data_IF_358321396614
#
_entry.id   IF_358321396614
#
_cell.length_a   1.000
_cell.length_b   1.000
_cell.length_c   1.000
_cell.angle_alpha   90.00
_cell.angle_beta   90.00
_cell.angle_gamma   90.00
#
_symmetry.space_group_name_H-M   'P 1'
#
loop_
_entity.id
_entity.type
_entity.pdbx_description
1 polymer ?
#
# COMPACT_ATOMS: atom_id res chain seq x y z
N UNK A 1 -10.64 -0.81 -62.12
CA UNK A 1 -9.73 -1.03 -60.90
C UNK A 1 -9.16 -0.62 -59.64
N UNK A 2 -10.05 0.68 -59.18
CA UNK A 2 -9.35 0.92 -57.58
C UNK A 2 -8.56 0.45 -57.23
N UNK A 3 -7.21 0.54 -56.87
CA UNK A 3 -6.44 -0.79 -55.68
C UNK A 3 -7.00 0.60 -54.87
N UNK A 4 -7.78 -0.38 -54.39
CA UNK A 4 -8.17 -0.06 -52.54
C UNK A 4 -6.86 -0.17 -52.01
N UNK A 5 -5.36 0.68 -51.46
CA UNK A 5 -5.02 1.13 -50.26
C UNK A 5 -5.39 0.30 -48.99
N UNK A 6 -5.40 -0.73 -48.59
CA UNK A 6 -5.36 -0.77 -47.66
C UNK A 6 -4.69 -0.22 -46.47
N UNK A 7 -4.99 1.16 -46.22
CA UNK A 7 -4.28 1.68 -45.45
C UNK A 7 -4.22 0.76 -44.16
N UNK A 8 -3.06 0.43 -43.97
CA UNK A 8 -2.47 -0.61 -42.96
C UNK A 8 -3.10 0.52 -41.45
N UNK A 9 -4.47 -0.39 -40.76
CA UNK A 9 -4.66 0.63 -39.83
C UNK A 9 -3.64 0.55 -38.97
N UNK A 10 -2.92 1.53 -38.17
CA UNK A 10 -2.04 2.05 -37.08
C UNK A 10 -2.45 2.93 -36.20
N UNK A 11 -1.52 2.51 -34.82
CA UNK A 11 -1.65 3.52 -33.82
C UNK A 11 -1.20 4.86 -34.50
N UNK A 12 -0.07 4.76 -35.04
CA UNK A 12 0.20 6.13 -35.24
C UNK A 12 -0.43 6.95 -36.48
N UNK A 13 -1.45 6.63 -37.00
CA UNK A 13 -2.23 7.52 -38.34
C UNK A 13 -3.93 7.91 -37.19
N UNK A 14 -3.67 7.02 -36.15
CA UNK A 14 -4.96 7.47 -35.40
C UNK A 14 -5.24 8.87 -35.00
N UNK A 15 -6.78 9.15 -34.93
CA UNK A 15 -6.73 10.80 -35.00
C UNK A 15 -8.08 10.50 -33.83
N UNK A 16 -9.28 9.81 -33.76
CA UNK A 16 -10.26 9.87 -32.67
C UNK A 16 -10.09 8.81 -32.48
N UNK A 17 -11.20 8.34 -31.03
CA UNK A 17 -11.26 7.50 -30.46
C UNK A 17 -12.22 6.08 -31.09
N UNK A 18 -13.02 6.17 -32.11
CA UNK A 18 -13.88 5.47 -33.16
C UNK A 18 -12.30 4.79 -33.81
N UNK A 19 -11.75 5.04 -34.28
CA UNK A 19 -10.76 4.54 -34.73
C UNK A 19 -9.86 3.87 -33.55
N UNK A 20 -9.16 4.17 -32.56
CA UNK A 20 -8.61 3.45 -31.46
C UNK A 20 -9.46 2.42 -31.14
N UNK A 21 -10.89 2.85 -30.65
CA UNK A 21 -11.63 1.33 -31.28
C UNK A 21 -11.79 0.19 -32.06
N UNK A 22 -11.38 0.85 -33.43
CA UNK A 22 -11.06 -0.33 -34.57
C UNK A 22 -10.01 -1.02 -34.19
N UNK A 23 -8.90 -0.56 -34.09
CA UNK A 23 -7.39 -1.04 -33.67
C UNK A 23 -7.22 -2.19 -32.47
N UNK A 24 -8.16 -2.17 -31.23
CA UNK A 24 -8.34 -2.49 -30.38
C UNK A 24 -9.22 -4.10 -31.24
N UNK A 25 -10.79 -3.52 -31.92
CA UNK A 25 -11.30 -4.57 -33.02
C UNK A 25 -10.09 -5.68 -33.93
N UNK A 26 -9.08 -4.80 -34.77
CA UNK A 26 -8.41 -5.92 -35.32
C UNK A 26 -7.43 -6.76 -34.27
N UNK A 27 -7.31 -6.26 -33.45
CA UNK A 27 -6.18 -6.78 -32.24
C UNK A 27 -4.78 -5.85 -32.44
N UNK A 28 -4.81 -4.94 -33.07
CA UNK A 28 -3.72 -4.52 -33.41
C UNK A 28 -2.55 -4.04 -31.61
N UNK A 29 -1.29 -4.50 -31.60
CA UNK A 29 -0.71 -3.97 -29.99
C UNK A 29 -0.28 -2.59 -30.28
N UNK A 30 -0.77 -2.20 -29.38
CA UNK A 30 -0.11 -0.81 -28.99
C UNK A 30 0.84 -0.74 -28.28
N UNK A 31 2.29 -0.42 -29.10
CA UNK A 31 3.33 0.08 -28.57
C UNK A 31 3.96 0.88 -27.79
N UNK A 32 4.52 1.09 -26.61
CA UNK A 32 5.08 1.82 -25.84
C UNK A 32 5.57 3.85 -27.07
N UNK A 33 5.55 3.54 -27.67
CA UNK A 33 6.11 4.91 -28.63
C UNK A 33 4.65 5.32 -28.86
N UNK A 34 4.02 4.61 -29.61
CA UNK A 34 2.61 5.04 -30.21
C UNK A 34 1.82 5.34 -28.95
N UNK A 35 2.02 4.80 -27.97
CA UNK A 35 0.89 5.84 -26.87
C UNK A 35 1.20 7.39 -26.86
N UNK A 36 1.97 7.61 -27.36
CA UNK A 36 2.32 9.22 -27.32
C UNK A 36 1.35 10.01 -28.28
N UNK A 37 1.14 8.83 -29.70
CA UNK A 37 0.19 9.45 -30.56
C UNK A 37 -1.21 9.19 -29.66
N UNK A 38 -1.75 8.52 -29.40
CA UNK A 38 -3.01 7.94 -28.27
C UNK A 38 -3.42 9.20 -27.73
N UNK A 39 -2.36 9.75 -26.63
CA UNK A 39 -2.05 10.59 -26.07
C UNK A 39 -2.53 11.99 -26.70
N UNK A 40 -2.12 12.56 -27.83
CA UNK A 40 -2.06 13.50 -28.35
C UNK A 40 -3.89 13.59 -28.86
N UNK A 41 -4.00 12.19 -29.51
CA UNK A 41 -5.47 12.39 -30.23
C UNK A 41 -6.67 12.13 -29.23
N UNK A 42 -6.80 11.66 -28.05
CA UNK A 42 -7.50 11.48 -27.27
C UNK A 42 -7.56 12.31 -25.67
N UNK A 43 -8.79 12.84 -25.54
CA UNK A 43 -8.65 13.55 -24.14
C UNK A 43 -9.07 12.53 -23.31
N UNK A 44 -9.12 12.99 -22.10
CA UNK A 44 -8.80 11.90 -20.58
C UNK A 44 -10.41 10.92 -20.27
N UNK A 45 -11.63 11.50 -21.02
CA UNK A 45 -12.32 11.31 -20.82
C UNK A 45 -12.68 10.05 -21.99
N UNK A 46 -11.81 10.21 -22.88
CA UNK A 46 -11.70 9.44 -24.28
C UNK A 46 -11.00 8.34 -24.13
N UNK A 47 -10.25 8.43 -22.99
CA UNK A 47 -9.50 7.77 -22.81
C UNK A 47 -9.99 6.40 -22.06
N UNK A 48 -10.91 6.85 -20.81
CA UNK A 48 -11.98 6.16 -19.80
C UNK A 48 -13.05 5.62 -21.03
N UNK A 49 -13.18 5.99 -21.85
CA UNK A 49 -14.18 5.25 -22.59
C UNK A 49 -13.40 4.27 -23.67
N UNK A 50 -12.07 4.43 -24.18
CA UNK A 50 -11.90 3.35 -24.42
C UNK A 50 -10.82 2.47 -23.81
N UNK A 51 -10.87 2.32 -22.32
CA UNK A 51 -10.32 1.21 -21.42
C UNK A 51 -11.70 0.34 -21.20
N UNK A 52 -12.60 1.21 -20.86
CA UNK A 52 -14.21 0.73 -21.02
C UNK A 52 -14.70 0.04 -22.22
N UNK A 53 -14.24 0.10 -23.54
CA UNK A 53 -14.14 -0.48 -24.23
C UNK A 53 -13.66 -2.11 -24.75
N UNK A 54 -11.93 -1.71 -23.98
CA UNK A 54 -11.04 -2.75 -23.88
C UNK A 54 -11.88 -4.05 -22.96
N UNK A 55 -12.15 -3.57 -21.70
CA UNK A 55 -12.84 -4.43 -20.81
C UNK A 55 -13.90 -5.28 -21.36
N UNK A 56 -14.95 -4.77 -22.26
CA UNK A 56 -16.19 -5.29 -22.67
C UNK A 56 -15.33 -6.10 -23.49
N UNK A 57 -14.53 -5.85 -24.62
CA UNK A 57 -13.78 -6.64 -25.58
C UNK A 57 -13.46 -7.79 -25.22
N UNK A 58 -12.63 -7.43 -23.67
CA UNK A 58 -11.91 -8.90 -23.24
C UNK A 58 -12.83 -9.83 -22.60
N UNK A 59 -13.96 -9.54 -22.13
CA UNK A 59 -15.24 -10.03 -21.69
C UNK A 59 -15.47 -11.10 -22.42
N UNK A 60 -16.25 -10.30 -24.11
CA UNK A 60 -16.36 -11.02 -25.34
C UNK A 60 -15.29 -11.84 -25.83
N UNK A 61 -14.18 -11.81 -25.88
CA UNK A 61 -13.25 -12.84 -26.20
C UNK A 61 -12.35 -13.48 -25.18
N UNK A 62 -12.77 -13.66 -24.06
CA UNK A 62 -12.22 -14.64 -23.31
C UNK A 62 -11.76 -15.88 -23.13
N UNK A 63 -12.64 -16.85 -24.14
CA UNK A 63 -12.55 -17.65 -25.08
C UNK A 63 -11.06 -17.88 -25.86
N UNK A 64 -10.58 -17.09 -26.62
CA UNK A 64 -9.23 -16.36 -27.56
C UNK A 64 -8.26 -15.79 -26.86
N UNK A 65 -7.43 -16.70 -26.45
CA UNK A 65 -6.04 -16.32 -25.44
C UNK A 65 -5.01 -15.11 -26.48
N UNK A 66 -4.74 -15.38 -27.72
CA UNK A 66 -4.19 -14.20 -28.44
C UNK A 66 -4.57 -13.06 -28.44
N UNK A 67 -6.05 -12.96 -28.74
CA UNK A 67 -6.96 -11.44 -28.74
C UNK A 67 -6.67 -10.66 -26.99
N UNK A 68 -6.76 -11.82 -25.95
CA UNK A 68 -7.05 -11.25 -24.92
C UNK A 68 -5.29 -10.70 -24.28
N UNK A 69 -4.39 -11.63 -24.83
CA UNK A 69 -2.78 -11.13 -24.59
C UNK A 69 -2.84 -9.52 -25.34
N UNK A 70 -3.49 -9.82 -26.77
CA UNK A 70 -2.51 -8.80 -27.55
C UNK A 70 -3.72 -6.89 -26.40
N UNK A 71 -5.21 -7.36 -26.18
CA UNK A 71 -5.45 -6.05 -25.30
C UNK A 71 -5.06 -6.43 -23.86
N UNK A 72 -4.77 -7.50 -23.56
CA UNK A 72 -3.76 -7.01 -21.96
C UNK A 72 -3.10 -6.30 -22.34
N UNK A 73 -1.75 -6.69 -22.98
CA UNK A 73 -0.48 -6.37 -23.28
C UNK A 73 -0.82 -4.05 -23.28
N UNK A 74 -1.43 -4.22 -24.76
CA UNK A 74 -1.91 -2.59 -24.55
C UNK A 74 -2.41 -1.96 -23.56
N UNK A 75 -3.16 -2.36 -22.46
CA UNK A 75 -3.99 -1.90 -21.72
C UNK A 75 -2.95 -1.65 -20.06
N UNK A 76 -2.11 -2.49 -20.21
CA UNK A 76 -0.90 -2.49 -19.86
C UNK A 76 0.16 -1.21 -20.28
N UNK A 77 0.08 -1.20 -21.42
CA UNK A 77 0.99 0.28 -21.69
C UNK A 77 0.10 1.48 -21.66
N UNK A 78 -0.91 1.20 -21.53
CA UNK A 78 -2.17 2.70 -21.33
C UNK A 78 -1.61 2.80 -19.76
N UNK A 79 -2.17 1.53 -18.79
CA UNK A 79 -2.16 2.42 -17.23
C UNK A 79 -0.66 2.76 -17.00
N UNK A 80 0.42 2.32 -17.51
CA UNK A 80 1.71 2.58 -17.00
C UNK A 80 1.90 3.89 -17.47
N UNK A 81 1.67 4.45 -18.98
CA UNK A 81 1.49 5.84 -18.98
C UNK A 81 0.77 6.82 -18.99
N UNK A 82 -0.44 6.64 -17.93
CA UNK A 82 -1.40 7.44 -17.84
C UNK A 82 -1.68 7.29 -15.93
N UNK A 83 -1.70 8.51 -15.61
CA UNK A 83 -1.49 8.86 -14.43
C UNK A 83 -2.99 9.63 -13.53
N UNK A 84 -4.05 9.34 -14.20
CA UNK A 84 -5.13 8.96 -13.87
C UNK A 84 -5.64 7.66 -13.34
N UNK A 85 -6.19 7.49 -12.02
CA UNK A 85 -6.70 6.58 -11.44
C UNK A 85 -8.09 6.12 -12.29
N UNK A 86 -8.81 6.95 -12.53
CA UNK A 86 -10.50 6.44 -13.35
C UNK A 86 -10.39 5.73 -14.04
N UNK A 87 -9.08 5.96 -14.78
CA UNK A 87 -9.05 5.21 -16.04
C UNK A 87 -8.92 3.84 -15.39
N UNK A 88 -8.11 3.60 -14.94
CA UNK A 88 -7.56 2.18 -14.14
C UNK A 88 -9.30 1.51 -13.53
N UNK A 89 -9.64 2.72 -12.63
CA UNK A 89 -11.06 2.10 -11.93
C UNK A 89 -12.59 1.91 -12.93
N UNK A 90 -12.61 2.67 -13.73
CA UNK A 90 -13.28 2.04 -14.82
C UNK A 90 -13.21 0.96 -15.53
N UNK A 91 -12.33 0.90 -15.99
CA UNK A 91 -11.57 -0.51 -16.36
C UNK A 91 -12.31 -1.63 -15.44
N UNK A 92 -11.36 -1.74 -14.14
CA UNK A 92 -11.99 -2.67 -13.55
C UNK A 92 -13.53 -2.65 -12.62
N UNK A 93 -14.40 -1.76 -13.32
CA UNK A 93 -15.42 -1.90 -12.54
C UNK A 93 -16.04 -1.85 -14.30
N UNK A 94 -15.88 -1.96 -14.97
CA UNK A 94 -16.37 -2.25 -16.24
C UNK A 94 -16.56 -4.11 -16.56
N UNK A 95 -15.00 -4.24 -15.68
CA UNK A 95 -14.74 -5.96 -16.04
C UNK A 95 -15.50 -6.71 -15.33
N UNK A 96 -15.63 -6.09 -13.93
CA UNK A 96 -16.84 -7.09 -12.73
C UNK A 96 -18.01 -6.86 -13.16
N UNK A 97 -18.62 -5.96 -14.36
CA UNK A 97 -20.12 -5.56 -14.03
C UNK A 97 -20.02 -6.89 -15.73
N UNK A 98 -19.27 -7.35 -16.01
CA UNK A 98 -19.37 -8.33 -16.99
C UNK A 98 -20.29 -8.92 -17.31
N UNK A 99 -20.80 -9.90 -18.25
CA UNK A 99 -21.71 -11.04 -17.87
C UNK A 99 -20.73 -12.26 -17.50
N UNK A 100 -19.12 -12.56 -17.99
CA UNK A 100 -18.34 -13.61 -17.71
C UNK A 100 -17.25 -13.10 -16.72
N UNK A 101 -17.68 -12.28 -16.35
CA UNK A 101 -16.29 -11.74 -15.31
C UNK A 101 -15.67 -12.81 -14.60
N UNK A 102 -15.87 -13.46 -13.72
CA UNK A 102 -15.12 -14.18 -13.34
C UNK A 102 -14.08 -15.27 -14.09
N UNK A 103 -14.38 -15.68 -15.45
CA UNK A 103 -13.66 -16.16 -16.20
C UNK A 103 -12.48 -14.96 -16.86
N UNK A 104 -13.45 -14.45 -17.06
CA UNK A 104 -12.67 -12.48 -17.25
C UNK A 104 -11.48 -12.18 -16.45
N UNK A 105 -11.92 -12.69 -15.37
CA UNK A 105 -10.90 -11.52 -14.36
C UNK A 105 -9.72 -12.67 -14.33
N UNK A 106 -9.75 -14.04 -14.30
CA UNK A 106 -9.33 -15.35 -14.27
C UNK A 106 -8.21 -14.75 -14.90
N UNK A 107 -8.25 -14.65 -16.27
CA UNK A 107 -7.79 -14.77 -17.56
C UNK A 107 -6.97 -13.72 -17.80
N UNK A 108 -7.25 -12.14 -16.94
CA UNK A 108 -6.72 -11.05 -17.24
C UNK A 108 -5.59 -11.14 -16.05
N UNK A 109 -5.78 -12.10 -14.80
CA UNK A 109 -4.66 -12.02 -14.30
C UNK A 109 -3.61 -12.95 -14.42
N UNK A 110 -3.76 -13.88 -15.01
CA UNK A 110 -2.88 -15.22 -15.76
C UNK A 110 -2.50 -14.12 -16.51
N UNK A 111 -2.32 -13.15 -17.80
CA UNK A 111 -2.22 -12.33 -18.64
C UNK A 111 -1.88 -11.47 -18.24
N UNK A 112 -1.68 -10.71 -17.67
CA UNK A 112 -1.49 -9.75 -16.92
C UNK A 112 0.23 -10.30 -16.07
N UNK A 113 0.12 -10.99 -15.47
CA UNK A 113 1.31 -12.22 -14.58
C UNK A 113 2.53 -12.54 -15.47
N UNK A 114 1.63 -12.90 -16.38
CA UNK A 114 2.71 -13.75 -17.48
C UNK A 114 2.36 -13.01 -18.99
N UNK A 115 2.72 -11.70 -19.04
CA UNK A 115 2.69 -10.69 -19.85
C UNK A 115 4.22 -10.86 -20.70
N UNK A 116 4.77 -11.64 -21.71
CA UNK A 116 5.61 -11.27 -22.64
C UNK A 116 5.74 -9.65 -23.01
N UNK A 117 6.26 -8.59 -22.50
CA UNK A 117 6.46 -7.38 -23.02
C UNK A 117 7.34 -7.36 -24.19
N UNK A 118 6.32 -6.88 -25.38
CA UNK A 118 7.03 -6.18 -26.68
C UNK A 118 8.49 -5.16 -26.20
N UNK A 119 7.91 -4.55 -25.44
CA UNK A 119 9.02 -2.97 -25.02
C UNK A 119 9.50 -3.45 -23.99
N UNK A 120 11.12 -4.38 -24.23
CA UNK A 120 11.64 -5.06 -23.27
C UNK A 120 12.60 -3.88 -22.58
N UNK A 121 12.97 -2.85 -22.93
CA UNK A 121 13.17 -1.42 -22.16
C UNK A 121 12.22 -0.81 -21.10
N UNK A 122 11.34 -1.28 -21.12
CA UNK A 122 10.15 -0.84 -20.23
C UNK A 122 9.49 -2.11 -19.54
N UNK A 123 9.85 -3.82 -19.48
CA UNK A 123 9.60 -4.74 -19.26
C UNK A 123 9.38 -4.53 -17.80
N UNK A 124 10.71 -3.87 -16.51
CA UNK A 124 10.12 -4.05 -15.27
C UNK A 124 9.10 -3.00 -14.89
N UNK A 125 8.99 -1.48 -15.58
CA UNK A 125 7.86 -0.91 -15.43
C UNK A 125 6.41 -1.51 -15.45
N UNK A 126 6.25 -2.09 -16.58
CA UNK A 126 4.70 -2.51 -17.11
C UNK A 126 4.51 -3.69 -15.99
N UNK A 127 5.70 -4.88 -15.82
CA UNK A 127 5.28 -5.75 -15.11
C UNK A 127 4.84 -5.37 -13.50
N UNK A 128 5.45 -4.05 -13.33
CA UNK A 128 4.96 -3.53 -11.67
C UNK A 128 3.48 -3.22 -11.96
N UNK A 129 3.03 -2.11 -13.21
CA UNK A 129 1.73 -1.79 -13.26
C UNK A 129 0.81 -2.80 -13.54
N UNK A 130 1.18 -4.32 -13.96
CA UNK A 130 0.53 -4.98 -13.95
C UNK A 130 0.01 -6.22 -12.51
N UNK A 131 1.06 -5.80 -11.83
CA UNK A 131 1.31 -6.41 -10.33
C UNK A 131 -0.23 -5.72 -9.55
N UNK A 132 0.53 -4.03 -9.98
CA UNK A 132 -0.31 -3.64 -9.21
C UNK A 132 -1.58 -3.30 -9.53
N UNK A 133 -2.28 -3.33 -11.11
CA UNK A 133 -3.47 -3.93 -11.66
C UNK A 133 -4.46 -5.22 -10.67
N UNK A 134 -3.39 -6.13 -10.78
CA UNK A 134 -3.95 -7.54 -10.38
C UNK A 134 -4.39 -7.12 -8.60
N UNK A 135 -3.76 -6.59 -8.03
CA UNK A 135 -3.68 -6.10 -6.52
C UNK A 135 -5.03 -5.10 -6.08
N UNK A 136 -5.12 -4.32 -7.43
CA UNK A 136 -5.97 -3.26 -7.39
C UNK A 136 -7.81 -4.31 -7.76
N UNK A 137 -7.39 -4.96 -8.99
CA UNK A 137 -8.68 -5.70 -9.24
C UNK A 137 -9.37 -6.82 -7.75
N UNK A 138 -8.43 -7.50 -7.15
CA UNK A 138 -8.32 -8.09 -5.82
C UNK A 138 -9.27 -7.37 -4.34
N UNK A 139 -8.89 -6.45 -4.43
CA UNK A 139 -9.20 -5.33 -3.78
C UNK A 139 -10.96 -5.08 -4.38
N UNK A 140 -11.19 -4.77 -5.08
CA UNK A 140 -12.19 -4.42 -5.67
C UNK A 140 -13.19 -5.72 -5.54
N UNK A 141 -12.67 -6.77 -5.86
CA UNK A 141 -13.57 -8.19 -5.63
C UNK A 141 -13.97 -7.99 -4.31
N UNK A 142 -13.12 -7.61 -3.33
CA UNK A 142 -13.42 -8.05 -2.14
C UNK A 142 -14.26 -6.64 -1.23
N UNK A 143 -13.96 -5.77 -1.81
CA UNK A 143 -15.16 -4.65 -1.61
C UNK A 143 -16.43 -5.46 -2.10
N UNK A 144 -16.53 -5.55 -3.39
CA UNK A 144 -17.87 -6.14 -3.50
C UNK A 144 -18.82 -7.20 -2.96
N UNK A 145 -17.45 -8.40 -2.47
CA UNK A 145 -17.90 -9.26 -2.07
C UNK A 145 -18.55 -8.82 -0.14
N UNK A 146 -18.15 -8.03 -0.14
CA UNK A 146 -18.85 -7.29 1.63
C UNK A 146 -19.67 -6.39 1.44
N UNK A 147 -19.33 -5.74 0.68
CA UNK A 147 -21.01 -4.70 -0.09
C UNK A 147 -22.40 -5.51 -0.35
N UNK A 148 -22.34 -6.58 -0.94
CA UNK A 148 -22.98 -7.14 -1.91
C UNK A 148 -22.65 -9.28 -1.87
N UNK A 149 -22.67 -9.67 -0.89
CA UNK A 149 -22.53 -11.05 -0.61
C UNK A 149 -23.00 -11.72 -1.40
N UNK A 150 -24.14 -11.85 -1.98
CA UNK A 150 -25.13 -12.30 -2.87
C UNK A 150 -24.54 -12.78 -4.09
N UNK A 151 -23.56 -11.44 -4.85
CA UNK A 151 -23.85 -11.26 -6.48
C UNK A 151 -22.26 -12.33 -6.49
N UNK A 152 -21.25 -12.04 -5.57
CA UNK A 152 -19.94 -12.62 -6.32
C UNK A 152 -19.85 -13.80 -4.84
N UNK A 153 -20.46 -14.11 -3.93
CA UNK A 153 -21.15 -15.22 -2.79
C UNK A 153 -19.15 -15.87 -2.81
N UNK A 154 -19.39 -17.44 -3.30
CA UNK A 154 -18.20 -17.76 -3.59
C UNK A 154 -17.39 -18.23 -4.32
N UNK A 155 -17.71 -17.49 -5.61
CA UNK A 155 -16.95 -16.90 -6.91
C UNK A 155 -15.88 -16.24 -6.74
N UNK A 156 -16.41 -15.22 -5.88
CA UNK A 156 -15.38 -14.28 -5.14
C UNK A 156 -14.23 -15.01 -4.24
N UNK A 157 -14.43 -15.73 -3.71
CA UNK A 157 -13.78 -16.50 -2.76
C UNK A 157 -12.79 -17.02 -3.83
N UNK A 158 -13.27 -17.88 -4.75
CA UNK A 158 -12.26 -18.44 -5.59
C UNK A 158 -11.35 -17.67 -6.22
N UNK A 159 -12.19 -16.43 -7.15
CA UNK A 159 -11.55 -15.52 -7.66
C UNK A 159 -10.15 -15.04 -6.79
N UNK A 160 -10.04 -14.41 -5.56
CA UNK A 160 -9.12 -13.99 -4.41
C UNK A 160 -8.30 -14.72 -4.22
N UNK A 161 -8.40 -16.33 -3.83
CA UNK A 161 -7.66 -17.30 -3.91
C UNK A 161 -6.84 -17.72 -4.88
N UNK A 162 -7.23 -17.70 -6.72
CA UNK A 162 -6.47 -17.29 -7.62
C UNK A 162 -5.30 -16.42 -7.77
N UNK A 163 -5.66 -14.86 -7.47
CA UNK A 163 -5.54 -13.60 -7.49
C UNK A 163 -4.46 -14.10 -6.47
N UNK A 164 -4.27 -14.43 -5.03
CA UNK A 164 -3.14 -14.73 -4.28
C UNK A 164 -2.39 -15.54 -4.67
N UNK A 165 -2.70 -16.80 -5.12
CA UNK A 165 -1.89 -17.80 -5.99
C UNK A 165 -1.29 -17.05 -6.64
N UNK A 166 -1.48 -16.07 -7.68
CA UNK A 166 -0.16 -15.51 -9.00
C UNK A 166 0.36 -14.46 -8.17
N UNK A 167 -0.03 -13.83 -7.43
CA UNK A 167 0.76 -12.64 -6.47
C UNK A 167 1.71 -13.02 -5.58
N UNK A 168 1.49 -14.22 -4.92
CA UNK A 168 2.36 -15.31 -4.26
C UNK A 168 3.77 -15.87 -4.98
N UNK A 169 3.48 -15.99 -6.24
CA UNK A 169 4.57 -16.60 -7.38
C UNK A 169 5.43 -15.52 -7.75
N UNK A 170 5.42 -14.20 -7.68
CA UNK A 170 5.99 -12.91 -8.29
C UNK A 170 6.43 -12.31 -6.86
N UNK A 171 6.38 -12.98 -5.68
CA UNK A 171 6.67 -12.16 -4.33
C UNK A 171 8.23 -12.10 -4.27
N UNK A 172 9.10 -13.05 -4.69
CA UNK A 172 10.26 -12.49 -4.98
C UNK A 172 11.26 -11.42 -5.42
N UNK A 173 10.29 -10.57 -6.23
CA UNK A 173 10.75 -9.93 -6.98
C UNK A 173 11.78 -8.33 -5.75
N UNK A 174 12.44 -7.64 -6.91
CA UNK A 174 13.44 -6.79 -5.64
C UNK A 174 12.51 -5.68 -6.04
N UNK A 175 11.69 -5.16 -7.12
CA UNK A 175 11.12 -4.05 -7.40
C UNK A 175 9.86 -3.79 -6.19
N UNK A 176 10.64 -2.20 -5.57
CA UNK A 176 9.82 -1.58 -4.45
C UNK A 176 8.48 -1.49 -4.71
N UNK A 177 7.82 -0.99 -6.30
CA UNK A 177 6.54 -1.00 -6.44
C UNK A 177 5.69 -2.32 -6.37
N UNK A 178 6.14 -3.18 -6.37
CA UNK A 178 5.88 -4.37 -6.48
C UNK A 178 5.42 -4.81 -5.34
N UNK A 179 6.52 -4.79 -4.15
CA UNK A 179 7.12 -5.27 -3.23
C UNK A 179 5.82 -4.27 -1.69
N UNK A 180 5.55 -3.24 -2.38
CA UNK A 180 4.67 -2.22 -1.70
C UNK A 180 2.99 -2.55 -2.25
N UNK A 181 3.26 -2.83 -3.50
CA UNK A 181 1.56 -3.60 -3.83
C UNK A 181 1.05 -4.61 -3.21
N UNK A 182 2.39 -5.71 -2.93
CA UNK A 182 1.52 -6.59 -2.61
C UNK A 182 1.74 -6.74 -0.94
N UNK A 183 2.26 -5.76 0.07
CA UNK A 183 2.17 -5.82 1.44
C UNK A 183 1.02 -4.98 1.75
N UNK A 184 0.41 -4.17 1.01
CA UNK A 184 -1.18 -3.48 1.15
C UNK A 184 -1.87 -4.51 0.58
N UNK A 185 -1.80 -4.87 -0.31
CA UNK A 185 -2.94 -5.72 -0.47
C UNK A 185 -3.37 -7.28 0.28
N UNK A 186 -1.90 -7.98 0.78
CA UNK A 186 -2.43 -9.06 1.11
C UNK A 186 -2.85 -8.27 3.11
N UNK A 187 -1.88 -7.55 3.14
CA UNK A 187 -3.00 -6.76 4.46
C UNK A 187 -3.93 -6.54 4.42
N UNK A 188 -4.79 -5.49 3.38
CA UNK A 188 -6.01 -5.80 3.38
C UNK A 188 -6.86 -6.50 3.42
N UNK A 189 -6.87 -7.50 2.46
CA UNK A 189 -7.66 -8.61 2.56
C UNK A 189 -7.24 -9.84 3.70
N UNK A 190 -6.11 -9.34 4.32
CA UNK A 190 -6.36 -10.39 5.68
C UNK A 190 -6.58 -9.31 7.06
N UNK A 191 -6.92 -8.01 6.89
CA UNK A 191 -7.80 -7.73 7.67
C UNK A 191 -8.72 -8.06 8.36
N UNK A 192 -8.54 -8.35 9.88
CA UNK A 192 -9.60 -8.58 10.92
C UNK A 192 -9.40 -10.66 10.86
N UNK A 193 -8.79 -11.09 10.18
CA UNK A 193 -8.35 -12.67 9.69
C UNK A 193 -7.54 -13.00 11.15
N UNK A 194 -8.07 -14.22 11.77
CA UNK A 194 -7.02 -14.47 12.91
C UNK A 194 -5.76 -14.62 12.68
N UNK A 195 -5.82 -15.36 11.51
CA UNK A 195 -4.58 -16.14 10.85
C UNK A 195 -4.19 -15.11 9.62
N UNK A 196 -3.35 -14.38 8.92
CA UNK A 196 -3.24 -13.84 7.81
C UNK A 196 -1.53 -14.09 7.08
N UNK A 197 -2.07 -15.38 6.82
CA UNK A 197 -1.35 -16.50 6.01
C UNK A 197 -0.68 -15.82 5.07
N UNK A 198 -0.96 -15.21 3.72
CA UNK A 198 -0.37 -14.23 2.97
C UNK A 198 0.17 -13.19 3.30
N UNK A 199 -0.26 -12.26 4.19
CA UNK A 199 0.73 -11.09 4.46
C UNK A 199 1.93 -11.65 5.54
N UNK A 200 2.04 -12.71 6.19
CA UNK A 200 2.89 -12.83 6.97
C UNK A 200 3.97 -13.86 6.26
N UNK A 201 3.99 -14.56 4.86
CA UNK A 201 4.68 -14.80 4.20
C UNK A 201 5.48 -13.72 3.29
N UNK A 202 4.13 -12.69 2.98
CA UNK A 202 5.08 -11.73 2.16
C UNK A 202 5.99 -11.22 3.32
N UNK A 203 5.37 -10.42 4.40
CA UNK A 203 6.44 -10.35 5.55
C UNK A 203 7.66 -10.57 5.90
N UNK A 204 7.53 -11.64 6.05
CA UNK A 204 8.95 -13.13 6.09
C UNK A 204 9.92 -13.29 4.69
N UNK A 205 9.50 -12.87 3.37
CA UNK A 205 10.50 -12.28 2.21
C UNK A 205 10.77 -10.96 2.29
N UNK A 206 9.77 -10.24 2.54
CA UNK A 206 11.15 -9.29 2.19
C UNK A 206 10.24 -7.68 3.01
N UNK A 207 9.86 -7.93 4.29
CA UNK A 207 9.35 -7.02 5.23
C UNK A 207 10.28 -6.31 5.87
N UNK A 208 11.76 -6.55 6.14
CA UNK A 208 13.01 -6.10 6.88
C UNK A 208 13.07 -4.87 5.31
N UNK A 209 12.78 -5.51 3.97
CA UNK A 209 13.58 -4.38 3.03
C UNK A 209 12.89 -3.67 2.65
N UNK A 210 11.23 -3.90 2.77
CA UNK A 210 10.58 -2.77 2.63
C UNK A 210 10.34 -1.74 3.60
N UNK A 211 10.70 -2.35 4.50
CA UNK A 211 10.39 -1.74 6.09
C UNK A 211 11.37 -0.08 5.89
N UNK A 212 12.98 -0.65 5.76
CA UNK A 212 13.90 0.24 5.94
C UNK A 212 13.79 0.94 4.60
N UNK A 213 13.68 0.86 3.59
CA UNK A 213 13.41 1.22 2.65
C UNK A 213 12.02 2.63 3.02
N UNK A 214 10.87 2.21 3.46
CA UNK A 214 9.81 3.19 3.77
C UNK A 214 10.03 4.30 5.00
N UNK A 215 10.92 3.92 5.70
CA UNK A 215 11.71 4.70 7.05
C UNK A 215 12.96 5.76 6.47
N UNK A 216 13.82 5.12 5.60
CA UNK A 216 14.49 5.97 4.68
C UNK A 216 13.82 6.98 3.91
N UNK A 217 12.74 6.84 3.65
CA UNK A 217 11.33 7.81 2.83
C UNK A 217 10.90 8.77 3.86
N UNK A 218 10.08 8.16 4.71
CA UNK A 218 10.03 8.58 6.28
C UNK A 218 10.75 9.77 6.16
N UNK A 219 12.02 9.93 6.54
CA UNK A 219 13.09 10.90 7.05
C UNK A 219 13.40 11.79 5.65
N UNK A 220 12.85 11.32 4.56
CA UNK A 220 13.16 12.31 3.75
C UNK A 220 12.23 13.45 3.12
N UNK A 221 12.90 14.77 3.25
CA UNK A 221 11.69 15.65 3.31
C UNK A 221 10.74 15.57 2.00
N UNK A 222 11.34 14.96 0.92
CA UNK A 222 10.50 15.24 -0.26
C UNK A 222 9.38 14.15 -0.29
N UNK A 223 9.15 12.95 0.25
CA UNK A 223 8.39 11.94 0.26
C UNK A 223 8.18 11.57 1.69
N UNK A 224 8.19 12.06 3.19
CA UNK A 224 8.25 12.39 3.89
C UNK A 224 6.60 12.00 4.12
N UNK A 225 5.50 12.65 3.98
CA UNK A 225 4.27 12.73 3.69
C UNK A 225 3.20 11.55 3.03
N UNK A 226 4.11 11.32 1.83
CA UNK A 226 3.48 10.11 0.98
C UNK A 226 3.57 8.81 1.83
N UNK A 227 5.30 8.71 2.22
CA UNK A 227 6.05 7.45 3.04
C UNK A 227 4.78 7.25 4.59
N UNK A 228 5.00 9.02 5.31
CA UNK A 228 4.49 8.67 6.63
C UNK A 228 2.30 8.01 6.46
N UNK A 229 2.12 8.77 5.23
CA UNK A 229 0.26 8.36 5.14
C UNK A 229 0.19 6.41 4.69
N UNK A 230 1.31 6.19 3.72
CA UNK A 230 1.47 4.89 3.59
C UNK A 230 1.74 3.66 4.94
N UNK A 231 2.87 4.13 5.61
CA UNK A 231 2.65 3.55 7.03
C UNK A 231 1.76 3.53 8.11
N UNK A 232 0.74 5.03 7.80
CA UNK A 232 -0.23 4.72 8.70
C UNK A 232 -1.22 4.05 8.88
N UNK A 233 -1.94 3.64 6.90
CA UNK A 233 -2.40 2.74 6.48
C UNK A 233 -1.83 1.20 6.31
N UNK A 234 -0.61 1.07 6.42
CA UNK A 234 -0.40 -0.55 6.78
C UNK A 234 0.77 -1.16 7.58
N UNK A 235 1.07 -0.45 8.77
CA UNK A 235 1.59 -0.66 9.85
C UNK A 235 0.15 -1.43 10.67
N UNK A 236 -0.84 -0.83 11.01
CA UNK A 236 -1.76 -2.02 11.52
C UNK A 236 -2.02 -3.46 11.13
N UNK A 237 -1.90 -3.47 9.70
CA UNK A 237 -1.60 -5.17 9.26
C UNK A 237 -0.75 -6.17 10.15
N UNK A 238 0.49 -5.14 9.91
CA UNK A 238 1.59 -5.58 11.09
C UNK A 238 1.71 -6.10 12.45
N UNK A 239 0.94 -5.16 13.20
CA UNK A 239 0.52 -5.30 14.32
C UNK A 239 -0.59 -6.00 14.94
N UNK A 240 -1.41 -6.70 13.63
CA UNK A 240 -1.77 -8.06 13.61
C UNK A 240 -1.61 -9.43 13.18
N UNK A 241 -0.37 -8.94 12.69
CA UNK A 241 0.26 -10.05 12.33
C UNK A 241 1.09 -10.75 13.24
N UNK A 242 1.80 -12.41 12.57
CA UNK A 242 2.45 -13.18 13.83
C UNK A 242 3.82 -12.47 14.36
N UNK A 243 4.34 -13.03 15.28
CA UNK A 243 5.49 -12.63 16.17
C UNK A 243 6.71 -12.34 15.44
N UNK A 244 6.75 -13.25 14.09
CA UNK A 244 7.81 -12.89 12.95
C UNK A 244 7.53 -11.27 12.19
N UNK A 245 6.52 -11.31 12.26
CA UNK A 245 6.09 -10.08 11.45
C UNK A 245 6.23 -8.75 12.65
N UNK A 246 5.91 -8.97 13.25
CA UNK A 246 5.92 -8.04 14.62
C UNK A 246 7.55 -8.05 15.57
N UNK A 247 8.29 -8.51 15.29
CA UNK A 247 9.71 -8.66 15.44
C UNK A 247 10.56 -7.91 14.24
N UNK A 248 10.13 -8.11 12.90
CA UNK A 248 10.34 -7.47 11.93
C UNK A 248 10.75 -6.05 12.11
N UNK A 249 9.55 -5.52 12.72
CA UNK A 249 8.87 -4.44 13.06
C UNK A 249 9.41 -3.16 13.70
N UNK A 250 9.45 -4.68 14.62
CA UNK A 250 9.90 -3.79 16.29
C UNK A 250 11.84 -3.61 16.00
N UNK A 251 12.17 -4.45 15.19
CA UNK A 251 13.81 -4.15 14.94
C UNK A 251 13.63 -2.77 14.07
N UNK A 252 13.69 -3.14 12.94
CA UNK A 252 13.31 -1.87 11.95
C UNK A 252 13.06 -0.59 12.56
N UNK A 253 11.96 -0.26 14.38
CA UNK A 253 11.79 0.45 14.88
C UNK A 253 12.88 0.45 15.97
N UNK A 254 13.58 0.21 15.99
CA UNK A 254 14.73 0.19 17.42
C UNK A 254 16.09 0.52 16.38
N UNK A 255 16.25 0.40 15.54
CA UNK A 255 17.31 0.67 14.42
C UNK A 255 17.42 2.40 14.13
N UNK A 256 15.51 2.72 13.65
CA UNK A 256 15.42 3.97 13.19
C UNK A 256 15.19 5.33 14.41
N UNK A 257 14.11 4.87 15.27
CA UNK A 257 14.43 5.38 16.51
C UNK A 257 15.67 6.45 17.24
N UNK A 258 16.87 5.76 17.24
CA UNK A 258 18.04 6.35 17.85
C UNK A 258 18.70 7.14 16.66
N UNK A 259 18.64 6.94 14.89
CA UNK A 259 18.99 7.70 13.95
C UNK A 259 18.59 8.77 13.99
N UNK A 260 17.43 8.67 13.84
CA UNK A 260 16.33 10.07 13.53
C UNK A 260 15.69 10.28 14.32
N UNK A 261 15.88 10.47 16.04
CA UNK A 261 14.89 10.56 17.27
C UNK A 261 13.45 11.65 16.94
N UNK A 262 13.35 12.64 16.69
CA UNK A 262 12.51 13.66 16.25
C UNK A 262 11.58 13.18 15.49
N UNK A 263 11.85 12.69 14.15
CA UNK A 263 11.19 12.27 13.33
C UNK A 263 10.01 11.29 13.47
N UNK A 264 11.42 10.09 14.33
CA UNK A 264 11.00 9.24 15.05
C UNK A 264 9.61 8.97 15.72
N UNK A 265 9.93 10.12 16.68
CA UNK A 265 8.72 10.59 17.93
C UNK A 265 7.82 10.66 17.22
N UNK A 266 7.88 11.66 15.82
CA UNK A 266 6.57 12.33 15.40
C UNK A 266 5.59 11.55 14.42
N UNK A 267 6.33 10.64 13.92
CA UNK A 267 5.86 9.23 13.21
C UNK A 267 4.28 8.07 14.53
N UNK A 268 5.24 8.03 15.52
CA UNK A 268 5.09 7.44 16.86
C UNK A 268 3.90 8.30 16.81
N UNK A 269 3.43 9.59 17.55
CA UNK A 269 2.55 10.60 17.68
C UNK A 269 1.64 10.27 16.66
N UNK A 270 1.75 10.49 15.39
CA UNK A 270 0.99 10.61 13.95
C UNK A 270 0.16 9.12 14.50
N UNK A 271 0.73 7.73 14.44
CA UNK A 271 0.22 6.16 14.42
C UNK A 271 -0.47 6.84 15.80
N UNK A 272 -0.21 6.83 16.83
CA UNK A 272 -0.80 6.77 17.78
C UNK A 272 -2.20 7.67 17.55
N UNK A 273 -1.96 8.55 17.23
CA UNK A 273 -3.43 9.53 16.54
C UNK A 273 -4.36 8.44 15.66
N UNK A 274 -3.88 8.16 14.73
CA UNK A 274 -4.28 7.60 13.98
C UNK A 274 -5.03 6.11 14.28
N UNK A 275 -4.60 5.46 15.50
CA UNK A 275 -4.80 4.58 15.78
C UNK A 275 -6.08 4.41 16.66
N UNK A 276 -6.05 5.34 17.65
CA UNK A 276 -6.84 6.06 18.03
C UNK A 276 -8.45 6.34 17.94
N UNK A 277 -8.19 6.48 16.58
CA UNK A 277 -9.64 7.01 15.45
C UNK A 277 -9.95 5.90 14.73
N UNK A 278 -9.12 4.74 14.57
CA UNK A 278 -10.32 3.54 14.65
C UNK A 278 -11.20 2.80 15.12
N UNK A 279 -12.17 2.41 14.61
CA UNK A 279 -13.06 1.72 15.86
C UNK A 279 -12.53 0.62 16.45
N UNK A 280 -13.27 0.63 17.75
CA UNK A 280 -12.64 -0.68 18.78
C UNK A 280 -12.82 -1.70 18.07
N UNK A 281 -14.15 -2.16 17.66
CA UNK A 281 -13.73 -3.71 17.64
C UNK A 281 -12.84 -4.07 16.30
N UNK A 282 -12.59 -3.26 15.50
CA UNK A 282 -11.16 -3.66 14.33
C UNK A 282 -9.91 -3.43 15.13
N UNK A 283 -9.99 -2.32 16.03
CA UNK A 283 -8.41 -2.25 16.26
C UNK A 283 -7.96 -2.55 17.92
N UNK A 284 -8.87 -3.27 18.39
CA UNK A 284 -7.97 -3.72 19.79
C UNK A 284 -6.93 -4.25 20.21
N UNK A 285 -6.59 -5.62 18.93
CA UNK A 285 -5.78 -6.18 19.32
C UNK A 285 -4.48 -5.35 18.93
N UNK A 286 -4.64 -4.52 17.57
CA UNK A 286 -3.50 -4.09 17.00
C UNK A 286 -3.19 -2.46 17.62
N UNK A 287 -3.71 -2.39 18.67
CA UNK A 287 -3.41 -1.22 19.48
C UNK A 287 -3.24 -1.65 20.78
N UNK A 288 -3.42 -3.06 21.45
CA UNK A 288 -2.55 -3.69 22.38
C UNK A 288 -1.35 -3.67 22.37
N UNK A 289 -1.18 -4.59 20.65
CA UNK A 289 0.14 -5.17 20.31
C UNK A 289 1.33 -3.49 20.20
N UNK A 290 0.80 -2.24 19.75
CA UNK A 290 0.96 -1.19 19.23
C UNK A 290 1.91 -0.69 20.87
N UNK A 291 1.35 -0.58 21.86
CA UNK A 291 1.00 -0.20 23.55
C UNK A 291 2.63 -1.39 23.92
N UNK A 292 2.69 -3.18 23.42
CA UNK A 292 3.58 -3.47 24.07
C UNK A 292 5.08 -3.37 23.02
N UNK A 293 4.84 -2.47 21.62
CA UNK A 293 6.00 -2.15 21.10
C UNK A 293 6.78 -0.83 21.55
N UNK A 294 5.90 0.29 21.93
CA UNK A 294 5.95 1.11 22.75
C UNK A 294 6.54 1.13 24.07
N UNK A 295 6.39 -0.13 25.12
CA UNK A 295 6.82 -0.48 25.98
C UNK A 295 8.36 -0.96 25.96
N UNK A 296 8.82 -1.62 24.87
CA UNK A 296 10.14 -2.23 24.13
C UNK A 296 10.68 -1.29 23.75
N UNK A 297 10.53 0.03 23.18
CA UNK A 297 11.08 0.97 22.90
C UNK A 297 11.43 1.87 23.48
N UNK A 298 10.84 2.56 24.92
CA UNK A 298 10.97 2.81 26.33
C UNK A 298 11.91 2.16 27.03
N UNK A 299 12.03 1.04 26.77
CA UNK A 299 13.45 0.05 27.51
C UNK A 299 14.95 0.40 26.72
N UNK A 300 14.61 0.67 25.52
CA UNK A 300 15.76 0.88 24.50
C UNK A 300 16.29 2.14 24.83
N UNK A 301 15.36 3.64 24.91
CA UNK A 301 15.67 4.53 25.25
C UNK A 301 16.44 4.66 26.35
N UNK A 302 15.71 4.13 27.36
CA UNK A 302 16.00 4.22 28.77
C UNK A 302 17.27 3.36 29.29
N UNK A 303 18.19 2.68 28.78
CA UNK A 303 19.59 2.34 28.21
C UNK A 303 20.31 3.19 27.77
N UNK A 304 20.05 4.14 26.86
CA UNK A 304 20.39 5.26 26.38
C UNK A 304 20.29 6.24 27.04
N UNK A 305 19.55 6.87 27.96
CA UNK A 305 19.44 7.90 28.84
C UNK A 305 18.74 9.02 27.94
N UNK A 306 17.85 8.62 26.79
CA UNK A 306 17.65 9.79 25.61
C UNK A 306 16.20 10.44 26.77
N UNK A 307 16.10 10.95 27.70
CA UNK A 307 14.73 11.80 28.19
C UNK A 307 14.01 12.11 27.27
N UNK A 308 14.60 12.90 26.43
CA UNK A 308 13.34 14.49 25.76
C UNK A 308 12.23 12.99 24.46
N UNK A 309 13.06 11.86 23.83
CA UNK A 309 12.38 10.45 23.39
C UNK A 309 11.42 9.74 23.85
N UNK A 310 11.93 9.73 25.42
CA UNK A 310 11.74 9.05 26.34
C UNK A 310 10.22 9.56 26.40
N UNK A 311 9.61 10.63 26.87
CA UNK A 311 8.60 11.49 27.33
C UNK A 311 7.82 11.19 26.16
N UNK A 312 8.11 11.54 24.97
CA UNK A 312 7.77 11.17 23.43
C UNK A 312 7.10 10.12 23.63
N UNK A 313 7.82 8.90 23.73
CA UNK A 313 6.78 7.58 23.59
C UNK A 313 5.85 7.53 24.83
N UNK A 314 6.45 8.03 25.86
CA UNK A 314 5.65 7.71 26.99
C UNK A 314 4.57 8.46 26.81
N UNK A 315 4.33 9.89 26.55
CA UNK A 315 3.14 10.41 26.04
C UNK A 315 2.44 9.44 24.96
N UNK A 316 2.70 9.04 23.63
CA UNK A 316 2.08 8.11 22.80
C UNK A 316 1.29 6.79 23.70
N UNK A 317 2.22 6.25 24.64
CA UNK A 317 1.53 4.83 25.40
C UNK A 317 0.10 5.79 25.68
N UNK A 318 0.54 6.92 26.70
CA UNK A 318 -0.36 7.57 28.00
C UNK A 318 -1.91 7.94 27.18
N UNK A 319 -1.81 8.12 25.91
CA UNK A 319 -3.13 8.27 24.65
C UNK A 319 -3.90 6.87 24.72
N UNK A 320 -3.76 5.83 25.53
CA UNK A 320 -4.24 4.47 24.97
C UNK A 320 -4.86 4.25 26.92
N UNK A 321 -4.73 5.14 28.00
CA UNK A 321 -5.21 5.13 29.23
C UNK A 321 -6.47 4.01 29.47
N UNK A 322 -7.47 4.36 28.04
CA UNK A 322 -8.89 3.65 28.51
C UNK A 322 -8.66 2.61 28.02
N UNK A 323 -7.15 2.13 26.82
CA UNK A 323 -7.35 0.40 27.07
C UNK A 323 -7.82 -0.70 27.53
N UNK A 324 -8.24 -1.66 27.66
CA UNK A 324 -8.33 -2.91 28.99
C UNK A 324 -7.02 -3.47 29.39
N UNK A 325 -6.27 -3.26 27.81
CA UNK A 325 -4.52 -3.73 28.40
C UNK A 325 -3.51 -2.86 29.13
N UNK A 326 -3.73 -1.44 29.03
CA UNK A 326 -3.14 -0.28 29.18
C UNK A 326 -2.36 -0.60 31.00
N UNK A 327 -3.37 -0.83 31.75
CA UNK A 327 -2.79 -1.05 33.26
C UNK A 327 -1.95 -2.45 32.91
N UNK A 328 -2.36 -3.32 32.66
CA UNK A 328 -1.12 -4.32 32.67
C UNK A 328 0.33 -4.27 32.21
N UNK A 329 0.31 -3.69 30.82
CA UNK A 329 1.07 -3.40 30.28
C UNK A 329 2.41 -2.26 30.89
N UNK A 330 1.69 -1.13 31.34
CA UNK A 330 2.28 -0.33 32.16
C UNK A 330 2.41 -0.65 33.26
N UNK A 331 1.84 -1.64 34.18
CA UNK A 331 2.27 -2.17 35.26
C UNK A 331 3.36 -3.34 34.77
N UNK A 332 3.35 -4.03 33.95
CA UNK A 332 4.80 -4.87 34.12
C UNK A 332 6.08 -3.67 33.94
N UNK A 333 5.76 -2.98 32.90
CA UNK A 333 6.93 -1.83 32.39
C UNK A 333 7.02 -1.23 34.02
N UNK A 334 6.02 -0.80 34.68
CA UNK A 334 6.85 -0.13 35.88
C UNK A 334 7.51 -0.76 36.91
N UNK A 335 7.07 -2.46 36.91
CA UNK A 335 7.97 -3.48 37.63
C UNK A 335 8.94 -3.94 37.35
N UNK A 336 9.72 -3.03 36.08
CA UNK A 336 10.94 -3.80 35.51
C UNK A 336 12.10 -3.19 36.17
N UNK A 337 12.98 -3.91 36.52
CA UNK A 337 13.61 -3.37 37.44
C UNK A 337 15.35 -3.07 36.29
N UNK A 338 14.76 -3.64 35.15
CA UNK A 338 16.03 -3.13 33.96
C UNK A 338 16.39 -1.71 33.55
N UNK A 339 14.70 -1.07 33.85
CA UNK A 339 14.30 0.50 33.71
C UNK A 339 15.25 1.15 34.67
N UNK A 340 16.02 2.50 33.61
CA UNK A 340 16.51 3.39 34.84
C UNK A 340 15.79 3.93 35.85
N UNK A 341 16.15 4.10 36.67
CA UNK A 341 14.82 4.97 37.93
C UNK A 341 13.96 6.41 37.18
N UNK A 342 14.92 7.15 36.70
CA UNK A 342 14.61 8.48 35.83
C UNK A 342 13.43 8.22 35.09
N UNK A 343 13.13 6.75 34.27
CA UNK A 343 12.13 6.26 33.53
C UNK A 343 11.23 5.38 34.39
N UNK A 344 11.51 4.52 35.35
CA UNK A 344 10.63 4.09 36.13
C UNK A 344 9.63 4.93 36.42
N UNK A 345 10.30 5.79 37.61
CA UNK A 345 9.14 6.95 37.47
C UNK A 345 8.43 7.56 37.34
N UNK A 346 8.36 7.80 35.85
CA UNK A 346 7.67 8.20 35.08
C UNK A 346 6.80 7.38 34.87
N UNK A 347 7.30 6.09 34.41
CA UNK A 347 6.30 5.27 34.00
C UNK A 347 4.98 4.90 35.39
N UNK A 348 5.49 4.51 36.98
CA UNK A 348 4.82 4.63 37.85
C UNK A 348 3.83 5.92 37.35
N UNK A 349 4.38 6.84 37.91
CA UNK A 349 3.23 8.23 37.43
C UNK A 349 1.96 8.01 36.38
N UNK A 350 2.59 7.23 35.30
CA UNK A 350 2.03 6.96 34.31
C UNK A 350 0.34 5.83 34.74
N UNK A 351 0.72 4.63 35.83
CA UNK A 351 0.35 3.94 35.83
C UNK A 351 -0.62 4.21 36.76
N UNK A 352 -0.60 5.48 37.59
CA UNK A 352 -1.88 6.20 38.77
C UNK A 352 -2.90 6.83 37.58
N UNK A 353 -3.88 6.38 37.42
CA UNK A 353 -4.88 6.44 36.51
C UNK A 353 -5.72 8.52 36.86
N UNK A 354 -5.00 8.54 37.72
CA UNK A 354 -5.30 10.06 38.17
C UNK A 354 -4.18 11.29 37.99
N UNK A 355 -2.72 10.69 37.13
CA UNK A 355 -1.97 11.10 37.10
C UNK A 355 -1.52 11.15 35.21
N UNK A 356 -2.23 10.49 34.87
CA UNK A 356 -1.70 9.77 33.13
C UNK A 356 -1.73 11.26 32.38
N UNK A 357 -2.55 12.36 32.43
CA UNK A 357 -2.63 13.41 32.58
C UNK A 357 -1.64 14.52 32.39
N UNK A 358 -1.09 14.15 33.72
CA UNK A 358 0.30 15.32 34.42
C UNK A 358 1.44 14.78 32.74
N UNK A 359 1.59 13.32 32.31
CA UNK A 359 2.96 12.84 31.23
C UNK A 359 2.34 13.11 29.98
N UNK A 360 1.10 13.38 29.40
CA UNK A 360 0.74 14.11 28.43
C UNK A 360 1.21 15.74 28.50
N UNK A 361 0.98 17.06 29.24
CA UNK A 361 1.35 17.97 29.60
C UNK A 361 3.08 18.06 29.75
N UNK A 362 3.66 17.15 30.12
CA UNK A 362 5.19 17.78 30.08
C UNK A 362 6.00 17.09 28.54
N UNK A 363 4.83 16.72 27.99
CA UNK A 363 5.30 16.35 26.23
C UNK A 363 4.82 17.39 25.66
N UNK A 364 4.24 18.54 25.80
CA UNK A 364 3.70 19.43 24.65
C UNK A 364 5.07 20.58 24.33
N UNK A 365 6.28 20.21 24.62
CA UNK A 365 7.43 21.22 24.52
C UNK A 365 8.07 20.63 22.60
N UNK A 366 7.87 19.65 22.68
CA UNK A 366 8.49 18.98 21.12
C UNK A 366 7.79 19.60 19.95
N UNK A 367 8.97 20.77 19.41
CA UNK A 367 9.29 21.44 18.16
C UNK A 367 10.54 20.83 17.35
N UNK A 368 10.07 20.20 16.39
CA UNK A 368 11.02 19.49 15.31
C UNK A 368 11.91 20.56 14.38
N UNK A 369 12.29 21.63 14.90
CA UNK A 369 13.19 22.11 14.65
C UNK A 369 13.66 23.41 14.85
N UNK A 370 14.88 24.14 15.09
CA UNK A 370 15.52 25.50 15.74
C UNK A 370 14.37 26.50 15.26
N UNK A 371 13.76 26.29 14.77
CA UNK A 371 12.29 27.70 14.06
C UNK A 371 11.00 26.90 14.34
N UNK A 372 10.66 25.85 14.94
CA UNK A 372 9.07 25.48 15.21
C UNK A 372 8.34 25.17 13.92
N UNK A 373 8.92 25.42 12.71
CA UNK A 373 7.73 24.63 12.06
C UNK A 373 7.79 22.55 12.27
N UNK A 374 6.37 23.13 12.04
CA UNK A 374 5.29 21.90 12.22
C UNK A 374 5.93 20.55 10.84
N UNK A 375 6.44 19.45 10.68
CA UNK A 375 6.78 19.17 9.83
C UNK A 375 5.05 18.88 8.75
N UNK A 376 5.55 18.53 7.61
CA UNK A 376 4.39 18.24 6.59
C UNK A 376 3.46 17.24 7.06
N UNK A 377 3.70 16.60 7.77
CA UNK A 377 2.50 15.86 8.29
C UNK A 377 0.77 16.09 8.85
N UNK A 378 0.88 17.24 8.59
CA UNK A 378 -0.41 17.94 8.35
C UNK A 378 -1.64 18.11 7.03
N UNK A 379 -0.72 17.71 5.82
CA UNK A 379 -1.37 17.63 4.69
C UNK A 379 -1.02 16.58 4.34
N UNK A 380 -1.31 15.40 5.07
CA UNK A 380 -1.86 14.48 4.29
C UNK A 380 -3.34 14.42 3.53
N UNK A 381 -2.99 14.96 2.11
CA UNK A 381 -4.14 14.78 1.32
C UNK A 381 -5.00 13.19 0.98
N UNK A 382 -5.82 12.74 0.72
CA UNK A 382 -6.46 11.60 -0.11
C UNK A 382 -5.88 11.23 -1.41
N UNK A 383 -4.41 11.23 -0.84
CA UNK A 383 -3.25 10.51 -1.86
C UNK A 383 -4.16 8.85 -2.20
N UNK A 384 -4.79 8.49 -2.81
CA UNK A 384 -5.14 7.07 -3.45
C UNK A 384 -4.03 5.76 -2.95
N UNK A 385 -3.67 5.01 -2.64
CA UNK A 385 -2.48 3.92 -2.08
C UNK A 385 -1.84 3.50 -3.38
N UNK A 386 -2.44 3.28 -4.48
CA UNK A 386 -1.97 2.93 -5.88
C UNK A 386 -0.46 4.41 -6.28
N UNK A 387 -0.82 5.46 -5.82
CA UNK A 387 -0.23 6.52 -6.41
C UNK A 387 0.73 6.45 -5.20
N UNK A 388 0.35 6.31 -3.88
CA UNK A 388 1.63 6.15 -2.94
C UNK A 388 2.46 5.40 -3.43
N UNK A 389 2.20 3.73 -3.99
CA UNK A 389 3.10 3.11 -4.50
C UNK A 389 3.94 3.30 -5.34
N UNK A 390 3.12 4.24 -6.08
CA UNK A 390 3.70 4.25 -7.54
C UNK A 390 5.34 5.25 -7.43
N UNK A 391 4.51 6.31 -6.67
CA UNK A 391 5.74 7.31 -5.82
C UNK A 391 6.33 7.18 -5.09
N UNK A 392 6.24 5.89 -4.06
CA UNK A 392 7.11 5.62 -3.38
C UNK A 392 8.56 4.78 -3.86
N UNK A 393 7.60 3.45 -4.90
CA UNK A 393 8.74 2.70 -5.75
C UNK A 393 9.85 3.46 -6.57
N UNK A 394 9.28 4.41 -6.89
CA UNK A 394 9.83 5.07 -7.99
C UNK A 394 11.56 5.80 -7.39
N UNK A 395 11.36 5.83 -6.38
CA UNK A 395 12.21 6.83 -5.25
C UNK A 395 13.50 5.93 -4.74
N UNK A 396 14.66 5.51 -5.53
CA UNK A 396 15.82 4.94 -5.01
C UNK A 396 16.62 5.67 -3.88
N UNK A 397 16.71 4.76 -2.97
CA UNK A 397 17.55 4.80 -1.35
C UNK A 397 18.83 5.32 -1.59
N UNK A 398 19.62 5.25 -2.56
CA UNK A 398 20.77 5.10 -3.00
C UNK A 398 21.34 6.46 -2.69
N UNK A 399 20.93 7.46 -2.84
CA UNK A 399 21.20 8.89 -2.57
C UNK A 399 21.41 9.55 -1.31
N UNK A 400 20.76 8.77 -0.11
CA UNK A 400 19.93 9.17 0.93
C UNK A 400 21.19 9.12 2.14
N UNK A 401 22.37 8.23 2.11
CA UNK A 401 23.89 8.41 2.93
C UNK A 401 24.21 9.75 3.08
#
# INVERSE_FOLDING_TARGET
MDQMREVEATWKTMSKLEEAKHLVDLGILLQWKDFKTLRKALKDEEIIDLVVYCAARLSERVESRLPAEILTESLLIIFANVTDENVLVAFLQEVLMQPNRSVTCSILVELAITADVSDADKADEIFAIAVALVCELGTMIRQMQVQDPEELGSSGAKLLDHISTYLLSVSNSSDNCIRLSLLHYFGSLEKGKVHKTGFNRIMGRFGHTVLEHLFVLLFNKKTESVALQYLLENVPYILEADDHAQTILQETWKHHLLKKPERFALFVQALSGYLLQLPDDEARQCRKTFMQHLALLIKKVAEVDHKELGRQLLSAMAGFQHEPSFKDIVGRLAKDMSLRESFRSLVVKMADANNSGNVIGDAEGFRSSKRGRRPSFAKSGKTRIIYQIKFLGQYNTAKAS
#
